data_IF_259213945314
#
_entry.id   IF_259213945314
#
_cell.length_a   1.000
_cell.length_b   1.000
_cell.length_c   1.000
_cell.angle_alpha   90.00
_cell.angle_beta   90.00
_cell.angle_gamma   90.00
#
_symmetry.space_group_name_H-M   'P 1'
#
loop_
_entity.id
_entity.type
_entity.pdbx_description
1 polymer ?
2 non-polymer ?
3 non-polymer ?
4 non-polymer ?
5 non-polymer ?
6 water ?
#
# COMPACT_ATOMS: atom_id res chain seq x y z
N UNK A 14 -19.70 -4.29 15.15
CA UNK A 14 -18.65 -3.45 14.59
C UNK A 14 -17.48 -4.28 14.08
N UNK A 15 -16.54 -3.62 13.41
CA UNK A 15 -15.40 -4.31 12.84
C UNK A 15 -14.55 -4.97 13.92
N UNK A 16 -14.15 -6.21 13.66
CA UNK A 16 -13.25 -6.96 14.55
C UNK A 16 -11.87 -6.99 13.89
N UNK A 17 -10.87 -6.35 14.48
CA UNK A 17 -9.54 -6.30 13.85
C UNK A 17 -8.93 -7.68 13.73
N UNK A 18 -8.44 -8.04 12.55
CA UNK A 18 -7.72 -9.31 12.38
C UNK A 18 -6.50 -9.38 13.27
N UNK A 19 -5.96 -10.57 13.53
CA UNK A 19 -4.71 -10.67 14.29
C UNK A 19 -3.57 -9.98 13.55
N UNK A 20 -2.55 -9.60 14.32
CA UNK A 20 -1.41 -8.88 13.78
C UNK A 20 -0.50 -9.82 12.99
N UNK A 21 -0.01 -9.32 11.86
CA UNK A 21 1.00 -10.02 11.09
C UNK A 21 2.35 -9.93 11.79
N UNK A 22 3.32 -10.77 11.40
CA UNK A 22 4.62 -10.73 12.08
C UNK A 22 5.35 -9.42 11.82
N UNK A 23 6.06 -8.96 12.85
CA UNK A 23 6.93 -7.80 12.75
C UNK A 23 8.34 -8.25 13.09
N UNK A 24 9.30 -7.91 12.24
CA UNK A 24 10.69 -8.27 12.45
C UNK A 24 11.52 -7.02 12.68
N UNK A 25 12.44 -7.11 13.63
CA UNK A 25 13.38 -6.02 13.95
C UNK A 25 14.78 -6.58 13.76
N UNK A 26 15.27 -6.63 12.53
CA UNK A 26 16.56 -7.28 12.27
C UNK A 26 17.73 -6.50 12.86
N UNK A 27 18.76 -7.24 13.26
CA UNK A 27 20.00 -6.63 13.68
C UNK A 27 20.73 -6.03 12.47
N UNK A 28 21.78 -5.27 12.75
CA UNK A 28 22.60 -4.74 11.67
C UNK A 28 23.20 -5.86 10.83
N UNK A 29 23.59 -6.97 11.47
CA UNK A 29 24.10 -8.11 10.73
C UNK A 29 23.04 -8.68 9.81
N UNK A 30 21.83 -8.93 10.33
CA UNK A 30 20.76 -9.49 9.52
C UNK A 30 20.28 -8.51 8.45
N UNK A 31 20.40 -7.21 8.70
CA UNK A 31 19.93 -6.19 7.77
C UNK A 31 20.84 -6.02 6.56
N UNK A 32 21.92 -6.79 6.46
CA UNK A 32 22.91 -6.55 5.40
C UNK A 32 22.35 -6.83 4.01
N UNK A 33 21.64 -7.95 3.84
CA UNK A 33 21.13 -8.33 2.53
C UNK A 33 19.63 -8.58 2.62
N UNK A 34 18.81 -7.82 1.89
CA UNK A 34 17.34 -8.00 2.00
C UNK A 34 16.87 -9.36 1.53
N UNK A 35 17.35 -9.85 0.38
CA UNK A 35 16.89 -11.13 -0.14
C UNK A 35 17.29 -12.27 0.81
N UNK A 36 18.49 -12.20 1.38
CA UNK A 36 18.90 -13.20 2.35
C UNK A 36 18.01 -13.16 3.60
N UNK A 37 17.65 -11.97 4.06
CA UNK A 37 16.80 -11.86 5.23
C UNK A 37 15.39 -12.37 4.95
N UNK A 38 14.84 -12.01 3.78
CA UNK A 38 13.49 -12.45 3.43
C UNK A 38 13.45 -13.96 3.24
N UNK A 39 14.51 -14.54 2.69
CA UNK A 39 14.58 -15.98 2.58
C UNK A 39 14.52 -16.68 3.94
N UNK A 40 15.11 -16.06 4.97
CA UNK A 40 15.17 -16.70 6.27
C UNK A 40 13.87 -16.57 7.05
N UNK A 41 13.15 -15.44 6.91
CA UNK A 41 11.87 -15.29 7.59
C UNK A 41 10.74 -15.97 6.84
N UNK A 42 10.99 -16.44 5.62
CA UNK A 42 9.92 -17.00 4.79
C UNK A 42 9.12 -18.12 5.45
N UNK A 43 9.69 -19.04 6.22
CA UNK A 43 8.85 -20.10 6.82
C UNK A 43 7.71 -19.56 7.66
N UNK A 44 7.88 -18.41 8.31
CA UNK A 44 6.81 -17.81 9.08
C UNK A 44 5.99 -16.83 8.23
N UNK A 45 6.67 -15.89 7.57
CA UNK A 45 5.97 -14.82 6.88
C UNK A 45 5.14 -15.33 5.70
N UNK A 46 5.56 -16.40 5.03
CA UNK A 46 4.74 -16.90 3.94
C UNK A 46 3.44 -17.51 4.45
N UNK A 47 3.38 -17.89 5.73
CA UNK A 47 2.15 -18.37 6.35
C UNK A 47 1.22 -17.26 6.78
N UNK A 48 1.67 -16.00 6.76
CA UNK A 48 0.80 -14.87 7.05
C UNK A 48 0.59 -13.97 5.84
N UNK A 49 1.31 -14.21 4.75
CA UNK A 49 1.14 -13.45 3.52
C UNK A 49 1.86 -12.13 3.50
N UNK A 50 1.77 -11.36 4.57
CA UNK A 50 2.48 -10.09 4.69
C UNK A 50 3.24 -10.10 6.00
N UNK A 51 4.31 -9.31 6.04
CA UNK A 51 5.04 -9.07 7.28
C UNK A 51 5.60 -7.66 7.25
N UNK A 52 5.94 -7.16 8.43
CA UNK A 52 6.52 -5.84 8.60
C UNK A 52 7.97 -5.97 9.04
N UNK A 53 8.82 -5.10 8.51
CA UNK A 53 10.24 -5.11 8.85
C UNK A 53 10.65 -3.72 9.32
N UNK A 54 11.08 -3.63 10.57
CA UNK A 54 11.56 -2.37 11.12
C UNK A 54 13.07 -2.31 10.99
N UNK A 55 13.62 -1.37 10.21
CA UNK A 55 15.08 -1.27 10.09
C UNK A 55 15.72 -0.88 11.41
N UNK A 56 17.04 -1.08 11.56
CA UNK A 56 17.70 -0.59 12.77
C UNK A 56 17.45 0.89 13.00
N UNK A 57 17.48 1.30 14.26
CA UNK A 57 17.06 2.65 14.64
C UNK A 57 17.86 3.72 13.90
N UNK A 58 19.15 3.48 13.67
CA UNK A 58 20.01 4.47 13.03
C UNK A 58 19.89 4.49 11.51
N UNK A 59 19.08 3.61 10.91
CA UNK A 59 18.92 3.57 9.46
C UNK A 59 17.79 4.52 9.08
N UNK A 60 18.15 5.72 8.63
CA UNK A 60 17.18 6.78 8.33
C UNK A 60 17.53 7.42 7.00
N UNK A 61 16.95 6.94 5.91
CA UNK A 61 17.20 7.56 4.60
C UNK A 61 16.54 8.92 4.51
N UNK A 62 17.18 9.88 3.84
CA UNK A 62 16.53 11.17 3.60
C UNK A 62 15.48 11.05 2.50
N UNK A 63 14.57 12.02 2.50
CA UNK A 63 13.53 12.07 1.48
C UNK A 63 14.07 12.86 0.28
N UNK A 64 14.18 12.19 -0.86
CA UNK A 64 14.93 12.73 -2.00
C UNK A 64 14.05 13.18 -3.15
N UNK A 65 12.74 13.10 -3.03
CA UNK A 65 11.87 13.61 -4.09
C UNK A 65 12.06 15.11 -4.26
N UNK A 66 11.92 15.57 -5.50
CA UNK A 66 11.94 17.00 -5.81
C UNK A 66 10.58 17.56 -5.39
N UNK A 67 10.52 18.06 -4.15
CA UNK A 67 9.25 18.52 -3.59
C UNK A 67 8.82 19.83 -4.24
N UNK A 68 9.77 20.62 -4.75
CA UNK A 68 9.43 21.90 -5.35
C UNK A 68 8.48 21.73 -6.53
N UNK A 69 8.79 20.79 -7.42
CA UNK A 69 8.01 20.59 -8.64
C UNK A 69 7.07 19.39 -8.56
N UNK A 70 6.94 18.77 -7.40
CA UNK A 70 6.08 17.59 -7.24
C UNK A 70 4.63 18.02 -7.36
N UNK A 71 4.03 17.77 -8.52
CA UNK A 71 2.64 18.09 -8.78
C UNK A 71 1.94 16.86 -9.34
N UNK A 72 0.69 16.64 -8.95
CA UNK A 72 0.02 15.42 -9.36
C UNK A 72 -1.48 15.62 -9.30
N UNK A 73 -2.18 14.78 -10.04
CA UNK A 73 -3.64 14.77 -10.05
C UNK A 73 -4.13 13.44 -9.47
N UNK A 74 -4.57 13.41 -8.22
CA UNK A 74 -4.91 12.14 -7.58
C UNK A 74 -6.21 11.57 -8.11
N UNK A 75 -6.37 10.26 -7.90
CA UNK A 75 -7.58 9.55 -8.31
C UNK A 75 -8.67 9.72 -7.27
N UNK A 76 -9.89 9.97 -7.73
CA UNK A 76 -11.02 10.14 -6.82
C UNK A 76 -11.57 8.76 -6.45
N UNK A 77 -11.79 8.53 -5.16
CA UNK A 77 -12.29 7.26 -4.67
C UNK A 77 -13.56 7.49 -3.87
N UNK A 78 -14.64 6.80 -4.25
CA UNK A 78 -15.88 6.81 -3.48
C UNK A 78 -15.96 5.50 -2.70
N UNK A 79 -15.92 5.61 -1.38
CA UNK A 79 -15.75 4.43 -0.53
C UNK A 79 -16.87 3.41 -0.74
N UNK A 80 -18.10 3.85 -0.98
CA UNK A 80 -19.25 2.96 -1.03
C UNK A 80 -19.77 2.73 -2.45
N UNK A 81 -18.88 2.75 -3.46
CA UNK A 81 -19.36 2.65 -4.83
C UNK A 81 -19.98 1.29 -5.13
N UNK A 82 -19.46 0.21 -4.55
CA UNK A 82 -20.02 -1.10 -4.82
C UNK A 82 -21.39 -1.27 -4.18
N UNK A 83 -21.49 -0.95 -2.88
CA UNK A 83 -22.78 -1.06 -2.20
C UNK A 83 -23.83 -0.15 -2.82
N UNK A 84 -23.42 0.88 -3.55
CA UNK A 84 -24.36 1.80 -4.20
C UNK A 84 -24.92 1.26 -5.52
N UNK A 85 -24.78 -0.03 -5.80
CA UNK A 85 -25.33 -0.61 -7.01
C UNK A 85 -26.75 -1.13 -6.79
N UNK A 91 -29.00 7.56 -10.25
CA UNK A 91 -28.68 8.92 -9.80
C UNK A 91 -28.53 9.85 -10.99
N UNK A 92 -29.00 11.10 -10.82
CA UNK A 92 -28.98 12.07 -11.90
C UNK A 92 -27.54 12.42 -12.27
N UNK A 93 -27.20 12.27 -13.55
CA UNK A 93 -25.88 12.62 -14.08
C UNK A 93 -24.78 11.82 -13.39
N UNK A 94 -24.92 10.50 -13.38
CA UNK A 94 -23.88 9.66 -12.80
C UNK A 94 -22.67 9.62 -13.73
N UNK A 95 -21.48 9.59 -13.13
CA UNK A 95 -20.24 9.69 -13.85
C UNK A 95 -19.60 11.07 -13.80
N UNK A 96 -20.28 12.05 -13.21
CA UNK A 96 -19.76 13.41 -13.10
C UNK A 96 -19.69 13.88 -11.64
N UNK A 97 -19.67 12.94 -10.70
CA UNK A 97 -19.69 13.31 -9.28
C UNK A 97 -18.46 14.12 -8.91
N UNK A 98 -17.27 13.52 -9.01
CA UNK A 98 -16.04 14.25 -8.74
C UNK A 98 -14.90 13.62 -9.54
N UNK A 99 -13.93 14.44 -9.91
CA UNK A 99 -12.87 14.01 -10.79
C UNK A 99 -11.66 14.93 -10.63
N UNK A 100 -10.74 14.87 -11.60
CA UNK A 100 -9.37 15.34 -11.44
C UNK A 100 -9.27 16.79 -10.96
N UNK A 101 -8.23 17.04 -10.15
CA UNK A 101 -7.77 18.39 -9.84
C UNK A 101 -6.33 18.30 -9.34
N UNK A 102 -5.45 19.15 -9.89
CA UNK A 102 -4.02 19.05 -9.61
C UNK A 102 -3.68 19.60 -8.23
N UNK A 103 -2.77 18.91 -7.55
CA UNK A 103 -2.26 19.34 -6.26
C UNK A 103 -0.74 19.42 -6.29
N UNK A 104 -0.19 20.15 -5.33
CA UNK A 104 1.19 19.95 -4.94
C UNK A 104 1.21 19.03 -3.71
N UNK A 105 2.40 18.53 -3.40
CA UNK A 105 2.57 17.74 -2.18
C UNK A 105 2.07 18.52 -0.96
N UNK A 106 2.36 19.83 -0.91
CA UNK A 106 1.94 20.65 0.21
C UNK A 106 0.44 20.87 0.20
N UNK A 107 -0.13 21.26 -0.95
CA UNK A 107 -1.56 21.55 -0.98
C UNK A 107 -2.38 20.27 -0.78
N UNK A 108 -1.87 19.12 -1.23
CA UNK A 108 -2.57 17.87 -0.95
C UNK A 108 -2.55 17.56 0.53
N UNK A 109 -1.40 17.74 1.19
CA UNK A 109 -1.34 17.49 2.63
C UNK A 109 -2.23 18.43 3.42
N UNK A 110 -2.30 19.70 3.02
CA UNK A 110 -3.24 20.61 3.66
C UNK A 110 -4.67 20.12 3.50
N UNK A 111 -5.05 19.71 2.29
CA UNK A 111 -6.37 19.14 2.06
C UNK A 111 -6.59 17.90 2.91
N UNK A 112 -5.58 17.02 2.97
CA UNK A 112 -5.74 15.74 3.66
C UNK A 112 -5.93 15.95 5.16
N UNK A 113 -5.10 16.80 5.77
CA UNK A 113 -5.24 17.05 7.21
C UNK A 113 -6.57 17.72 7.53
N UNK A 114 -6.99 18.69 6.71
CA UNK A 114 -8.26 19.37 6.95
C UNK A 114 -9.43 18.40 6.89
N UNK A 115 -9.41 17.48 5.93
CA UNK A 115 -10.47 16.49 5.82
C UNK A 115 -10.54 15.63 7.07
N UNK A 116 -9.41 15.08 7.49
CA UNK A 116 -9.42 14.16 8.62
C UNK A 116 -9.81 14.87 9.91
N UNK A 117 -9.24 16.05 10.15
CA UNK A 117 -9.55 16.73 11.40
C UNK A 117 -11.01 17.18 11.44
N UNK A 118 -11.55 17.59 10.29
CA UNK A 118 -12.96 17.94 10.22
C UNK A 118 -13.85 16.72 10.40
N UNK A 119 -13.46 15.60 9.79
CA UNK A 119 -14.29 14.40 9.86
C UNK A 119 -14.42 13.89 11.30
N UNK A 120 -13.29 13.79 12.00
CA UNK A 120 -13.30 13.27 13.36
C UNK A 120 -13.42 14.34 14.42
N UNK A 121 -13.37 15.62 14.05
CA UNK A 121 -13.49 16.74 14.98
C UNK A 121 -12.40 16.68 16.05
N UNK A 122 -11.16 16.45 15.61
CA UNK A 122 -10.02 16.42 16.52
C UNK A 122 -8.75 16.51 15.69
N UNK A 123 -7.62 16.89 16.31
CA UNK A 123 -6.36 16.92 15.57
C UNK A 123 -6.04 15.55 14.98
N UNK A 124 -5.41 15.57 13.80
CA UNK A 124 -5.27 14.34 13.03
C UNK A 124 -4.45 13.29 13.78
N UNK A 125 -3.46 13.72 14.55
CA UNK A 125 -2.60 12.75 15.22
C UNK A 125 -3.21 12.21 16.51
N UNK A 126 -4.37 12.73 16.93
CA UNK A 126 -5.07 12.23 18.11
C UNK A 126 -6.12 11.17 17.75
N UNK A 127 -6.39 10.94 16.47
CA UNK A 127 -7.39 9.97 16.07
C UNK A 127 -6.81 8.58 16.18
N UNK A 128 -7.38 7.71 17.02
CA UNK A 128 -6.81 6.36 17.17
C UNK A 128 -6.91 5.58 15.87
N UNK A 129 -5.87 4.77 15.61
CA UNK A 129 -5.86 3.98 14.38
C UNK A 129 -7.05 3.02 14.31
N UNK A 130 -7.45 2.48 15.45
CA UNK A 130 -8.58 1.55 15.49
C UNK A 130 -9.90 2.22 15.11
N UNK A 131 -10.01 3.53 15.37
CA UNK A 131 -11.24 4.25 15.06
C UNK A 131 -11.34 4.56 13.56
N UNK A 132 -10.24 5.01 12.96
CA UNK A 132 -10.22 5.18 11.51
C UNK A 132 -10.53 3.85 10.83
N UNK A 133 -9.98 2.76 11.35
CA UNK A 133 -10.24 1.44 10.77
C UNK A 133 -11.72 1.08 10.89
N UNK A 134 -12.30 1.27 12.08
CA UNK A 134 -13.72 0.99 12.25
C UNK A 134 -14.57 1.89 11.36
N UNK A 135 -14.20 3.16 11.23
CA UNK A 135 -14.99 4.08 10.42
C UNK A 135 -14.84 3.78 8.93
N UNK A 136 -13.64 3.38 8.50
CA UNK A 136 -13.44 3.06 7.08
C UNK A 136 -14.39 1.97 6.63
N UNK A 137 -14.41 0.85 7.36
CA UNK A 137 -15.26 -0.28 6.96
C UNK A 137 -16.74 0.03 7.15
N UNK A 138 -17.09 0.94 8.06
CA UNK A 138 -18.48 1.36 8.14
C UNK A 138 -18.87 2.19 6.93
N UNK A 139 -17.98 3.09 6.49
CA UNK A 139 -18.28 3.92 5.33
C UNK A 139 -18.37 3.09 4.06
N UNK A 140 -17.54 2.06 3.94
CA UNK A 140 -17.51 1.24 2.74
C UNK A 140 -18.86 0.55 2.49
N UNK A 141 -19.55 0.17 3.55
CA UNK A 141 -20.84 -0.53 3.43
C UNK A 141 -22.05 0.36 3.69
N UNK A 142 -21.85 1.66 3.91
CA UNK A 142 -22.95 2.56 4.26
C UNK A 142 -23.59 3.14 3.02
N UNK A 143 -24.91 2.98 2.90
CA UNK A 143 -25.66 3.57 1.79
C UNK A 143 -26.23 4.94 2.12
N UNK A 144 -26.14 5.38 3.39
CA UNK A 144 -26.71 6.66 3.79
C UNK A 144 -25.69 7.79 3.74
N UNK A 145 -24.41 7.51 3.98
CA UNK A 145 -23.36 8.51 3.96
C UNK A 145 -22.40 8.19 2.81
N UNK A 146 -22.21 9.17 1.92
CA UNK A 146 -21.33 9.01 0.76
C UNK A 146 -20.06 9.83 1.01
N UNK A 147 -18.97 9.15 1.32
CA UNK A 147 -17.68 9.79 1.57
C UNK A 147 -16.80 9.61 0.34
N UNK A 148 -16.14 10.69 -0.08
CA UNK A 148 -15.30 10.69 -1.27
C UNK A 148 -13.94 11.24 -0.87
N UNK A 149 -12.87 10.50 -1.19
CA UNK A 149 -11.51 10.89 -0.90
C UNK A 149 -10.69 10.85 -2.18
N UNK A 150 -9.41 11.20 -2.06
CA UNK A 150 -8.50 11.29 -3.20
C UNK A 150 -7.20 10.60 -2.83
N UNK A 151 -6.59 9.92 -3.81
CA UNK A 151 -5.40 9.10 -3.59
C UNK A 151 -4.39 9.43 -4.67
N UNK A 152 -3.24 9.98 -4.28
CA UNK A 152 -2.19 10.23 -5.24
C UNK A 152 -1.33 8.99 -5.37
N UNK A 153 -1.64 8.16 -6.35
CA UNK A 153 -1.08 6.81 -6.35
C UNK A 153 -0.79 6.38 -7.77
N UNK A 154 0.00 5.31 -7.89
CA UNK A 154 0.55 4.87 -9.16
C UNK A 154 1.27 6.01 -9.87
N UNK A 155 1.92 6.87 -9.06
CA UNK A 155 2.79 7.91 -9.59
C UNK A 155 4.16 7.29 -9.83
N UNK A 156 4.60 7.30 -11.09
CA UNK A 156 5.88 6.67 -11.42
C UNK A 156 7.02 7.45 -10.81
N UNK A 157 7.97 6.73 -10.20
CA UNK A 157 9.15 7.39 -9.65
C UNK A 157 10.02 8.03 -10.72
N UNK A 158 9.83 7.65 -12.00
CA UNK A 158 10.57 8.30 -13.06
C UNK A 158 10.05 9.70 -13.38
N UNK A 159 9.06 10.20 -12.64
CA UNK A 159 8.47 11.51 -12.90
C UNK A 159 9.15 12.59 -12.06
N UNK A 160 9.13 12.45 -10.73
CA UNK A 160 9.73 13.42 -9.82
C UNK A 160 10.86 12.82 -9.00
N UNK A 161 11.38 11.67 -9.43
CA UNK A 161 12.41 11.00 -8.68
C UNK A 161 11.84 10.11 -7.60
N UNK A 162 12.68 9.21 -7.11
CA UNK A 162 12.31 8.30 -6.05
C UNK A 162 12.35 9.02 -4.70
N UNK A 163 11.64 8.46 -3.72
CA UNK A 163 11.77 8.94 -2.36
C UNK A 163 13.14 8.66 -1.78
N UNK A 164 13.83 7.60 -2.28
CA UNK A 164 15.18 7.26 -1.90
C UNK A 164 16.19 8.02 -2.75
N UNK A 165 17.35 8.39 -2.20
CA UNK A 165 18.40 8.97 -3.04
C UNK A 165 18.90 7.94 -4.03
N UNK A 166 19.14 8.39 -5.25
CA UNK A 166 19.59 7.54 -6.35
C UNK A 166 20.82 8.18 -6.99
N UNK A 167 21.85 7.38 -7.23
CA UNK A 167 23.06 7.86 -7.88
C UNK A 167 22.90 7.77 -9.39
N UNK A 168 22.03 8.64 -9.93
CA UNK A 168 21.80 8.74 -11.36
C UNK A 168 22.23 10.08 -11.95
N UNK A 169 22.81 10.97 -11.16
CA UNK A 169 23.28 12.24 -11.67
C UNK A 169 22.20 13.26 -11.98
N UNK A 170 21.05 13.16 -11.32
CA UNK A 170 19.95 14.10 -11.51
C UNK A 170 19.64 14.92 -10.27
N UNK A 171 20.33 14.68 -9.16
CA UNK A 171 20.06 15.39 -7.92
C UNK A 171 21.28 15.26 -7.02
N UNK A 172 21.46 16.24 -6.14
CA UNK A 172 22.59 16.22 -5.22
C UNK A 172 22.41 15.14 -4.16
N UNK A 173 23.52 14.48 -3.81
CA UNK A 173 23.58 13.50 -2.74
C UNK A 173 24.70 13.90 -1.79
N UNK A 174 24.36 14.17 -0.54
CA UNK A 174 25.37 14.44 0.46
C UNK A 174 26.14 13.16 0.79
N UNK A 175 27.37 13.29 1.30
CA UNK A 175 28.13 12.07 1.65
C UNK A 175 27.39 11.14 2.59
N UNK A 176 26.73 11.67 3.62
CA UNK A 176 26.02 10.83 4.58
C UNK A 176 24.78 10.17 4.00
N UNK A 177 24.36 10.57 2.80
CA UNK A 177 23.25 9.94 2.10
C UNK A 177 23.69 8.90 1.09
N UNK A 178 24.99 8.80 0.81
CA UNK A 178 25.46 7.86 -0.21
C UNK A 178 25.12 6.42 0.17
N UNK A 179 25.25 6.08 1.45
CA UNK A 179 24.95 4.71 1.88
C UNK A 179 23.50 4.34 1.59
N UNK A 180 22.59 5.30 1.61
CA UNK A 180 21.20 5.00 1.28
C UNK A 180 20.99 4.89 -0.22
N UNK A 181 21.79 5.59 -1.03
CA UNK A 181 21.71 5.41 -2.47
C UNK A 181 22.22 4.04 -2.89
N UNK A 182 23.10 3.43 -2.08
CA UNK A 182 23.72 2.15 -2.41
C UNK A 182 23.14 0.99 -1.60
N UNK A 183 22.19 1.25 -0.70
CA UNK A 183 21.68 0.21 0.16
C UNK A 183 20.82 -0.78 -0.62
N UNK A 184 20.92 -2.05 -0.27
CA UNK A 184 20.04 -3.06 -0.86
C UNK A 184 18.58 -2.87 -0.52
N UNK A 185 18.29 -2.13 0.55
CA UNK A 185 16.92 -1.79 0.95
C UNK A 185 16.40 -0.53 0.27
N UNK A 186 17.25 0.20 -0.44
CA UNK A 186 16.75 1.17 -1.41
C UNK A 186 15.93 0.44 -2.46
N UNK A 187 14.64 0.78 -2.59
CA UNK A 187 13.78 0.02 -3.48
C UNK A 187 14.23 0.11 -4.94
N UNK A 188 15.01 1.13 -5.30
CA UNK A 188 15.56 1.17 -6.66
C UNK A 188 16.63 0.13 -6.89
N UNK A 189 17.14 -0.50 -5.83
CA UNK A 189 18.20 -1.50 -5.93
C UNK A 189 17.69 -2.93 -5.73
N UNK A 190 16.39 -3.14 -5.72
CA UNK A 190 15.85 -4.49 -5.64
C UNK A 190 15.94 -5.17 -7.01
N UNK A 191 16.21 -6.47 -7.03
CA UNK A 191 16.23 -7.18 -8.33
C UNK A 191 14.81 -7.30 -8.88
N UNK A 192 14.65 -6.94 -10.15
CA UNK A 192 13.33 -6.90 -10.78
C UNK A 192 13.25 -7.76 -12.04
N UNK A 193 14.38 -8.22 -12.57
CA UNK A 193 14.37 -8.96 -13.83
C UNK A 193 14.01 -10.43 -13.57
N UNK A 194 12.91 -10.88 -14.14
CA UNK A 194 12.46 -12.26 -13.98
C UNK A 194 13.20 -13.17 -14.96
N UNK A 195 13.52 -14.38 -14.50
CA UNK A 195 14.25 -15.33 -15.32
C UNK A 195 13.33 -16.02 -16.33
N UNK A 196 13.80 -16.14 -17.56
CA UNK A 196 13.07 -16.79 -18.64
C UNK A 196 14.00 -16.93 -19.84
N UNK A 197 13.61 -17.82 -20.76
CA UNK A 197 14.32 -17.92 -22.04
C UNK A 197 13.98 -16.73 -22.92
N UNK A 198 12.77 -16.17 -22.78
CA UNK A 198 12.41 -14.96 -23.52
C UNK A 198 13.31 -13.79 -23.14
N UNK A 199 13.76 -13.73 -21.88
CA UNK A 199 14.68 -12.69 -21.46
C UNK A 199 16.06 -12.83 -22.09
N UNK A 200 16.34 -13.96 -22.75
CA UNK A 200 17.59 -14.13 -23.48
C UNK A 200 17.43 -13.92 -24.98
N UNK A 201 16.24 -14.13 -25.51
CA UNK A 201 16.01 -13.90 -26.93
C UNK A 201 15.61 -12.44 -27.20
N UNK A 202 15.01 -11.77 -26.23
CA UNK A 202 14.62 -10.37 -26.38
C UNK A 202 15.70 -9.43 -25.87
N UNK A 209 11.63 -2.22 -14.70
CA UNK A 209 10.58 -1.69 -13.83
C UNK A 209 11.17 -0.77 -12.76
N UNK A 210 10.34 0.16 -12.29
CA UNK A 210 10.79 1.17 -11.32
C UNK A 210 9.76 1.25 -10.20
N UNK A 211 10.16 1.79 -9.05
CA UNK A 211 9.20 1.93 -7.95
C UNK A 211 8.09 2.91 -8.28
N UNK A 212 6.94 2.68 -7.65
CA UNK A 212 5.79 3.57 -7.77
C UNK A 212 5.57 4.29 -6.44
N UNK A 213 4.97 5.47 -6.51
CA UNK A 213 4.79 6.34 -5.35
C UNK A 213 3.31 6.47 -5.02
N UNK A 214 3.01 6.57 -3.72
CA UNK A 214 1.63 6.58 -3.23
C UNK A 214 1.48 7.69 -2.20
N UNK A 215 0.75 8.74 -2.54
CA UNK A 215 0.49 9.85 -1.63
C UNK A 215 -0.93 9.65 -1.09
N UNK A 216 -1.04 9.22 0.15
CA UNK A 216 -2.31 8.86 0.73
C UNK A 216 -2.94 9.98 1.54
N UNK A 217 -4.24 9.84 1.78
CA UNK A 217 -4.97 10.63 2.76
C UNK A 217 -5.84 9.67 3.56
N UNK A 218 -6.54 10.20 4.57
CA UNK A 218 -7.41 9.37 5.38
C UNK A 218 -8.48 8.74 4.50
N UNK A 219 -8.60 7.41 4.60
CA UNK A 219 -9.57 6.55 3.94
C UNK A 219 -9.21 6.24 2.49
N UNK A 220 -8.15 6.82 1.92
CA UNK A 220 -7.71 6.38 0.60
C UNK A 220 -7.24 4.94 0.72
N UNK A 221 -7.50 4.13 -0.32
CA UNK A 221 -7.39 2.70 -0.11
C UNK A 221 -6.94 1.98 -1.37
N UNK A 222 -6.58 0.71 -1.19
CA UNK A 222 -6.27 -0.19 -2.29
C UNK A 222 -7.00 -1.51 -2.03
N UNK A 223 -7.69 -2.02 -3.05
CA UNK A 223 -8.52 -3.20 -2.83
C UNK A 223 -7.70 -4.48 -2.96
N UNK A 224 -8.36 -5.61 -2.72
CA UNK A 224 -7.67 -6.89 -2.67
C UNK A 224 -7.09 -7.26 -4.03
N UNK A 225 -5.84 -7.70 -4.04
CA UNK A 225 -5.15 -8.03 -5.28
C UNK A 225 -3.90 -8.84 -4.94
N UNK A 226 -3.38 -9.49 -5.98
CA UNK A 226 -2.04 -10.05 -5.97
C UNK A 226 -1.26 -9.35 -7.09
N UNK A 227 0.05 -9.59 -7.11
CA UNK A 227 0.93 -8.94 -8.07
C UNK A 227 0.99 -9.74 -9.36
N UNK A 228 1.26 -9.03 -10.45
CA UNK A 228 1.49 -9.70 -11.73
C UNK A 228 2.62 -10.72 -11.58
N UNK A 229 2.46 -11.87 -12.23
CA UNK A 229 3.41 -12.98 -12.14
C UNK A 229 3.55 -13.52 -10.72
N UNK A 230 2.57 -13.24 -9.85
CA UNK A 230 2.60 -13.65 -8.44
C UNK A 230 3.87 -13.16 -7.75
N UNK A 231 4.32 -11.98 -8.14
CA UNK A 231 5.60 -11.46 -7.65
C UNK A 231 5.52 -11.10 -6.17
N UNK A 232 6.67 -11.15 -5.50
CA UNK A 232 6.85 -10.42 -4.25
C UNK A 232 6.61 -8.94 -4.51
N UNK A 233 6.26 -8.21 -3.45
CA UNK A 233 6.34 -6.76 -3.47
C UNK A 233 6.91 -6.29 -2.15
N UNK A 234 7.63 -5.17 -2.20
CA UNK A 234 8.17 -4.54 -1.01
C UNK A 234 7.71 -3.09 -0.99
N UNK A 235 7.38 -2.59 0.20
CA UNK A 235 6.71 -1.31 0.34
C UNK A 235 7.34 -0.54 1.49
N UNK A 236 7.69 0.72 1.25
CA UNK A 236 8.33 1.55 2.27
C UNK A 236 7.50 2.82 2.47
N UNK A 237 7.15 3.10 3.72
CA UNK A 237 6.49 4.35 4.08
C UNK A 237 7.56 5.38 4.43
N UNK A 238 7.76 6.35 3.55
CA UNK A 238 8.80 7.35 3.77
C UNK A 238 8.47 8.24 4.96
N UNK A 239 7.23 8.72 5.03
CA UNK A 239 6.81 9.59 6.13
C UNK A 239 5.29 9.61 6.19
N UNK A 240 4.76 10.26 7.23
CA UNK A 240 3.34 10.47 7.36
C UNK A 240 2.67 9.50 8.33
N UNK A 241 1.35 9.56 8.34
CA UNK A 241 0.53 8.72 9.19
C UNK A 241 0.50 7.29 8.65
N UNK A 242 0.12 6.31 9.48
CA UNK A 242 0.34 4.91 9.09
C UNK A 242 -0.52 4.47 7.90
N UNK A 243 -0.07 3.40 7.27
CA UNK A 243 -0.81 2.70 6.24
C UNK A 243 -1.25 1.36 6.82
N UNK A 244 -2.56 1.13 6.88
CA UNK A 244 -3.09 -0.08 7.50
C UNK A 244 -3.25 -1.17 6.44
N UNK A 245 -2.72 -2.36 6.73
CA UNK A 245 -2.66 -3.47 5.78
C UNK A 245 -3.51 -4.64 6.25
N UNK A 246 -4.04 -5.39 5.29
CA UNK A 246 -4.60 -6.72 5.50
C UNK A 246 -3.96 -7.65 4.49
N UNK A 247 -3.62 -8.85 4.93
CA UNK A 247 -2.95 -9.82 4.06
C UNK A 247 -3.49 -11.21 4.29
N UNK A 248 -3.43 -12.01 3.23
CA UNK A 248 -3.91 -13.40 3.25
C UNK A 248 -2.80 -14.30 2.72
N UNK A 249 -2.41 -15.36 3.44
CA UNK A 249 -1.32 -16.21 2.97
C UNK A 249 -1.67 -16.87 1.65
N UNK A 250 -0.63 -17.20 0.88
CA UNK A 250 -0.83 -17.75 -0.45
C UNK A 250 -1.59 -19.07 -0.42
N UNK A 251 -1.42 -19.87 0.63
CA UNK A 251 -2.14 -21.14 0.65
C UNK A 251 -3.65 -20.95 0.74
N UNK A 252 -4.13 -19.75 1.07
CA UNK A 252 -5.55 -19.45 1.13
C UNK A 252 -6.01 -18.61 -0.06
N UNK A 253 -5.21 -18.54 -1.12
CA UNK A 253 -5.53 -17.67 -2.25
C UNK A 253 -6.80 -18.11 -2.96
N UNK A 254 -6.93 -19.41 -3.24
CA UNK A 254 -8.10 -19.90 -3.94
C UNK A 254 -9.36 -19.84 -3.07
N UNK A 255 -9.20 -19.97 -1.74
CA UNK A 255 -10.34 -19.77 -0.85
C UNK A 255 -10.86 -18.35 -0.91
N UNK A 256 -9.95 -17.36 -0.93
CA UNK A 256 -10.37 -15.97 -1.04
C UNK A 256 -11.07 -15.72 -2.36
N UNK A 257 -10.55 -16.30 -3.44
CA UNK A 257 -11.15 -16.09 -4.76
C UNK A 257 -12.54 -16.71 -4.81
N UNK A 258 -12.74 -17.85 -4.15
CA UNK A 258 -14.07 -18.47 -4.11
C UNK A 258 -15.06 -17.59 -3.36
N UNK A 259 -14.65 -17.07 -2.20
CA UNK A 259 -15.50 -16.15 -1.45
C UNK A 259 -15.82 -14.92 -2.28
N UNK A 260 -14.82 -14.39 -2.99
CA UNK A 260 -15.06 -13.26 -3.89
C UNK A 260 -16.12 -13.60 -4.92
N UNK A 261 -15.99 -14.77 -5.57
CA UNK A 261 -16.93 -15.14 -6.62
C UNK A 261 -18.35 -15.28 -6.08
N UNK A 262 -18.50 -15.84 -4.89
CA UNK A 262 -19.83 -16.03 -4.32
C UNK A 262 -20.49 -14.70 -4.00
N UNK A 263 -19.75 -13.76 -3.43
CA UNK A 263 -20.33 -12.53 -2.89
C UNK A 263 -20.16 -11.33 -3.81
N UNK A 264 -19.44 -11.47 -4.92
CA UNK A 264 -19.30 -10.34 -5.83
C UNK A 264 -20.57 -10.14 -6.64
N UNK A 265 -20.81 -8.92 -7.12
CA UNK A 265 -21.93 -8.68 -8.02
C UNK A 265 -21.87 -9.61 -9.22
N UNK A 266 -23.06 -10.02 -9.71
CA UNK A 266 -23.12 -10.95 -10.82
C UNK A 266 -22.44 -10.39 -12.07
N UNK A 267 -22.55 -9.07 -12.28
CA UNK A 267 -21.94 -8.46 -13.45
C UNK A 267 -20.42 -8.51 -13.39
N UNK A 268 -19.85 -8.52 -12.18
CA UNK A 268 -18.39 -8.58 -12.03
C UNK A 268 -17.88 -9.98 -11.76
N UNK A 269 -18.77 -10.94 -11.51
CA UNK A 269 -18.33 -12.27 -11.08
C UNK A 269 -17.54 -12.98 -12.18
N UNK A 270 -17.95 -12.83 -13.43
CA UNK A 270 -17.34 -13.52 -14.56
C UNK A 270 -16.19 -12.74 -15.19
N UNK A 271 -15.79 -11.62 -14.62
CA UNK A 271 -14.75 -10.82 -15.23
C UNK A 271 -13.37 -11.44 -14.98
N UNK A 272 -12.44 -11.25 -15.91
CA UNK A 272 -11.05 -11.66 -15.67
C UNK A 272 -10.50 -11.05 -14.38
N UNK A 273 -9.55 -11.77 -13.77
CA UNK A 273 -9.05 -11.39 -12.45
C UNK A 273 -8.39 -10.02 -12.49
N UNK A 274 -7.63 -9.71 -13.55
CA UNK A 274 -6.94 -8.44 -13.62
C UNK A 274 -7.92 -7.27 -13.66
N UNK A 275 -9.11 -7.47 -14.22
CA UNK A 275 -10.14 -6.44 -14.20
C UNK A 275 -10.96 -6.50 -12.91
N UNK A 276 -11.31 -7.70 -12.45
CA UNK A 276 -12.04 -7.82 -11.18
C UNK A 276 -11.26 -7.20 -10.03
N UNK A 277 -9.93 -7.30 -10.06
CA UNK A 277 -9.07 -6.72 -9.04
C UNK A 277 -9.17 -5.21 -8.96
N UNK A 278 -9.83 -4.55 -9.91
CA UNK A 278 -10.03 -3.12 -9.81
C UNK A 278 -11.12 -2.76 -8.81
N UNK A 279 -12.04 -3.69 -8.51
CA UNK A 279 -13.18 -3.41 -7.65
C UNK A 279 -13.36 -4.49 -6.58
N UNK A 280 -12.25 -5.13 -6.17
CA UNK A 280 -12.31 -6.21 -5.20
C UNK A 280 -12.23 -5.65 -3.77
N UNK A 281 -13.27 -4.94 -3.37
CA UNK A 281 -13.37 -4.41 -2.01
C UNK A 281 -14.21 -5.35 -1.18
N UNK A 282 -13.66 -5.81 -0.06
CA UNK A 282 -14.39 -6.75 0.81
C UNK A 282 -13.90 -6.60 2.23
N UNK A 283 -14.85 -6.53 3.15
CA UNK A 283 -14.53 -6.45 4.57
C UNK A 283 -13.76 -7.70 5.00
N UNK A 284 -12.61 -7.54 5.66
CA UNK A 284 -11.85 -8.72 6.12
C UNK A 284 -12.63 -9.65 7.02
N UNK A 285 -13.56 -9.13 7.83
CA UNK A 285 -14.35 -10.00 8.69
C UNK A 285 -15.21 -10.97 7.88
N UNK A 286 -15.65 -10.56 6.70
CA UNK A 286 -16.41 -11.44 5.83
C UNK A 286 -15.54 -12.61 5.36
N UNK A 287 -14.28 -12.32 5.01
CA UNK A 287 -13.36 -13.38 4.64
C UNK A 287 -13.08 -14.29 5.83
N UNK A 288 -12.89 -13.71 7.02
CA UNK A 288 -12.64 -14.51 8.20
C UNK A 288 -13.84 -15.37 8.57
N UNK A 289 -15.06 -14.87 8.34
CA UNK A 289 -16.25 -15.67 8.62
C UNK A 289 -16.32 -16.90 7.72
N UNK A 290 -15.71 -16.83 6.54
CA UNK A 290 -15.66 -17.96 5.63
C UNK A 290 -14.42 -18.83 5.83
N UNK A 291 -13.64 -18.58 6.88
CA UNK A 291 -12.49 -19.39 7.19
C UNK A 291 -11.19 -18.94 6.56
N UNK A 292 -11.16 -17.80 5.88
CA UNK A 292 -9.94 -17.29 5.27
C UNK A 292 -9.09 -16.60 6.33
N UNK A 293 -7.86 -17.06 6.56
CA UNK A 293 -6.99 -16.38 7.53
C UNK A 293 -6.58 -15.00 7.01
N UNK A 294 -6.81 -13.98 7.82
CA UNK A 294 -6.44 -12.62 7.49
C UNK A 294 -5.58 -12.07 8.63
N UNK A 295 -4.52 -11.36 8.28
CA UNK A 295 -3.66 -10.68 9.22
C UNK A 295 -3.61 -9.19 8.88
N UNK A 296 -3.39 -8.36 9.90
CA UNK A 296 -3.36 -6.91 9.73
C UNK A 296 -2.03 -6.36 10.20
N UNK A 297 -1.76 -5.11 9.84
CA UNK A 297 -0.69 -4.34 10.48
C UNK A 297 -0.90 -2.87 10.18
N UNK A 298 -0.33 -2.04 11.06
CA UNK A 298 -0.19 -0.61 10.84
C UNK A 298 1.28 -0.38 10.49
N UNK A 299 1.54 -0.13 9.21
CA UNK A 299 2.87 0.25 8.74
C UNK A 299 3.07 1.71 9.06
N UNK A 300 4.00 2.01 9.97
CA UNK A 300 4.33 3.37 10.35
C UNK A 300 5.53 3.88 9.56
N UNK A 301 5.76 5.18 9.63
CA UNK A 301 6.83 5.81 8.87
C UNK A 301 8.16 5.15 9.16
N UNK A 302 8.93 4.90 8.11
CA UNK A 302 10.22 4.24 8.25
C UNK A 302 10.17 2.74 8.31
N UNK A 303 9.00 2.13 8.09
CA UNK A 303 8.85 0.67 8.17
C UNK A 303 8.54 0.08 6.79
N UNK A 304 9.05 -1.13 6.57
CA UNK A 304 8.82 -1.89 5.35
C UNK A 304 7.68 -2.89 5.56
N UNK A 305 6.90 -3.10 4.50
CA UNK A 305 5.97 -4.22 4.40
C UNK A 305 6.37 -5.04 3.18
N UNK A 306 6.50 -6.35 3.37
CA UNK A 306 6.78 -7.29 2.29
C UNK A 306 5.56 -8.18 2.10
N UNK A 307 5.13 -8.33 0.86
CA UNK A 307 4.07 -9.26 0.49
C UNK A 307 4.70 -10.41 -0.29
N UNK A 308 4.30 -11.64 0.05
CA UNK A 308 4.91 -12.84 -0.51
C UNK A 308 4.16 -13.27 -1.77
N UNK A 309 4.73 -14.18 -2.57
CA UNK A 309 4.09 -14.53 -3.85
C UNK A 309 2.67 -15.01 -3.66
N UNK A 310 1.75 -14.41 -4.43
CA UNK A 310 0.33 -14.77 -4.45
C UNK A 310 -0.32 -14.59 -3.07
N UNK A 311 0.15 -13.63 -2.30
CA UNK A 311 -0.49 -13.27 -1.04
C UNK A 311 -1.41 -12.08 -1.30
N UNK A 312 -2.72 -12.33 -1.25
CA UNK A 312 -3.69 -11.27 -1.48
C UNK A 312 -3.55 -10.22 -0.37
N UNK A 313 -3.64 -8.94 -0.75
CA UNK A 313 -3.52 -7.90 0.25
C UNK A 313 -4.35 -6.69 -0.16
N UNK A 314 -4.75 -5.92 0.86
CA UNK A 314 -5.55 -4.72 0.67
C UNK A 314 -5.29 -3.80 1.86
N UNK A 315 -5.75 -2.56 1.77
CA UNK A 315 -5.52 -1.66 2.87
C UNK A 315 -6.02 -0.25 2.62
N UNK A 316 -5.70 0.61 3.57
CA UNK A 316 -6.11 2.00 3.51
C UNK A 316 -5.13 2.85 4.32
N UNK A 317 -5.16 4.15 4.08
CA UNK A 317 -4.27 5.08 4.74
C UNK A 317 -4.96 5.76 5.91
N UNK A 318 -4.22 5.93 7.01
CA UNK A 318 -4.75 6.59 8.19
C UNK A 318 -4.74 8.11 8.07
N UNK A 319 -3.97 8.64 7.12
CA UNK A 319 -3.85 10.07 6.95
C UNK A 319 -2.81 10.38 5.90
N UNK A 320 -2.45 11.66 5.84
CA UNK A 320 -1.44 12.15 4.90
C UNK A 320 -0.14 11.37 5.08
N UNK A 321 0.27 10.64 4.04
CA UNK A 321 1.54 9.91 4.10
C UNK A 321 2.10 9.75 2.69
N UNK A 322 3.25 9.08 2.60
CA UNK A 322 3.98 8.95 1.33
C UNK A 322 4.68 7.61 1.30
N UNK A 323 4.27 6.74 0.39
CA UNK A 323 4.80 5.39 0.30
C UNK A 323 5.45 5.16 -1.05
N UNK A 324 6.40 4.22 -1.08
CA UNK A 324 7.07 3.80 -2.30
C UNK A 324 7.06 2.27 -2.33
N UNK A 325 6.84 1.71 -3.52
CA UNK A 325 6.65 0.27 -3.63
C UNK A 325 7.18 -0.24 -4.96
N UNK A 326 7.66 -1.48 -4.97
CA UNK A 326 8.13 -2.11 -6.21
C UNK A 326 7.95 -3.61 -6.08
N UNK A 327 7.71 -4.26 -7.22
CA UNK A 327 7.74 -5.71 -7.28
C UNK A 327 9.17 -6.16 -7.50
N UNK A 328 9.56 -7.23 -6.81
CA UNK A 328 10.89 -7.79 -6.97
C UNK A 328 10.80 -9.30 -7.10
N UNK A 329 11.89 -9.90 -7.54
CA UNK A 329 11.97 -11.33 -7.75
C UNK A 329 13.19 -11.89 -7.06
N UNK A 330 13.10 -13.16 -6.66
CA UNK A 330 14.16 -13.80 -5.90
C UNK A 330 14.92 -14.81 -6.75
X LIG B 1 0.12 -3.00 -7.28
X LIG B 1 -2.53 -3.94 -9.14
X LIG B 1 -0.59 -0.90 -9.86
X LIG B 1 -0.70 0.79 -14.86
X LIG B 1 0.24 1.58 -14.01
X LIG B 1 0.83 0.76 -12.86
X LIG B 1 -2.99 -1.35 -6.09
X LIG B 1 -4.60 0.43 -6.16
X LIG B 1 -6.37 2.10 -6.71
X LIG B 1 -0.87 1.23 -1.70
X LIG B 1 -0.62 -0.17 -2.28
X LIG B 1 -0.25 -1.19 -1.42
X LIG B 1 -0.03 -2.47 -1.91
X LIG B 1 -0.53 -1.79 -4.04
X LIG B 1 -1.18 -2.51 -7.52
X LIG B 1 -1.96 -2.56 -8.84
X LIG B 1 0.38 -0.75 -11.04
X LIG B 1 -1.10 -0.76 -12.93
X LIG B 1 -1.73 0.07 -14.06
X LIG B 1 -1.61 -1.96 -6.29
X LIG B 1 -3.30 -0.01 -6.35
X LIG B 1 -5.03 1.87 -6.41
X LIG B 1 -6.83 3.39 -6.94
X LIG B 1 -5.95 4.45 -6.91
X LIG B 1 -4.61 4.20 -6.63
X LIG B 1 -4.14 2.93 -6.38
X LIG B 1 -5.60 -0.45 -5.77
X LIG B 1 -5.30 -1.78 -5.53
X LIG B 1 -4.00 -2.22 -5.71
X LIG B 1 -0.76 -0.47 -3.63
X LIG B 1 -0.17 -2.72 -3.19
X LIG B 1 -0.62 -2.16 -5.45
X LIG B 1 0.41 -2.76 -6.04
X LIG B 1 -0.22 0.07 -12.07
X LIG B 1 -1.79 1.96 -2.14
X LIG B 1 -1.06 -2.23 -9.86
X LIG B 1 -0.13 1.65 -0.78
X LIG C 1 0.35 -4.77 -4.04
X LIG D 1 -2.30 -14.15 -14.34
X LIG D 1 -2.51 -15.34 -15.04
X LIG D 1 -1.20 -14.44 -13.27
X LIG D 1 -0.06 -14.98 -13.85
X LIG D 1 -0.93 -13.07 -12.60
X LIG D 1 -0.07 -12.36 -13.44
X LIG E 1 -19.09 -3.50 0.84
X LIG E 1 -18.91 -3.11 -0.49
X LIG E 1 -18.71 -4.99 0.91
X LIG E 1 -18.04 -5.41 -0.22
X LIG E 1 -17.84 -5.12 2.19
X LIG E 1 -17.53 -6.47 2.32
X LIG F 1 3.88 -1.77 -7.08
X LIG F 1 2.68 -0.94 -6.83
X LIG F 1 3.87 -3.20 -5.95
X LIG F 1 3.72 -2.62 -8.68
X LIG G 1 3.12 -19.18 -4.45
X LIG G 1 3.61 -20.16 -5.46
X LIG G 1 1.33 -19.37 -4.22
X LIG G 1 3.71 -19.63 -2.80
#
# INVERSE_FOLDING_TARGET
HNMAGVGPGGYAAEFVPPPECPVFEPSWEEFTDPLSFIGRIRPLAEKTGICKIRPPKDWQPPFACEVKSFRFTPRVQRLNELEAMTRVRPREAFGFEQAVREYTLQSFGEMADNFKSDYFNMPVHMVPTELVEKEFWRLVSSIEEDVIVEYGADISSKDFGSGFPVKDGRRKILPEEEEYALSGWNLNNMPVLEQSVLAHINVDISGMKVPWLYVGMCFSSFCWHIEDHWSYSINYLHWGEPKTWYGVPSHAAEQLEEVMRELAPELFESQPDLLHQLVTIMNPNVLMEHGVPVYRTNQCAGEFVVTFPRAYHSGFNQGYNFAEAVNFCT
H67 C10 C13 C15 C20 C21 C22 C24 C26 C28 C02 C03 C04 C05 C07 C11 C12 C16 C18 C19 C23 C25 C27 C29 C30 C31 C32 C33 C34 C35 C36 N06 N08 N09 N17 O01 O14 O37
MN MN
GOL C1 O1 C2 O2 C3 O3
GOL C1 O1 C2 O2 C3 O3
DMS S O C1 C2
DMS S O C1 C2
#
